data_IF_604057503496
#
_entry.id   IF_604057503496
#
_cell.length_a   1.000
_cell.length_b   1.000
_cell.length_c   1.000
_cell.angle_alpha   90.00
_cell.angle_beta   90.00
_cell.angle_gamma   90.00
#
_symmetry.space_group_name_H-M   'P 1'
#
loop_
_entity.id
_entity.type
_entity.pdbx_description
1 polymer ?
#
# COMPACT_ATOMS: atom_id res chain seq x y z
N UNK A 1 17.59 -14.74 -22.82
CA UNK A 1 18.00 -14.75 -21.43
C UNK A 1 16.91 -13.93 -20.89
N UNK A 2 15.72 -14.78 -19.76
CA UNK A 2 15.01 -14.54 -19.20
C UNK A 2 15.72 -14.00 -18.05
N UNK A 3 15.62 -12.53 -18.53
CA UNK A 3 15.99 -11.21 -16.87
C UNK A 3 15.10 -11.89 -15.85
N UNK A 4 15.65 -12.57 -14.53
CA UNK A 4 14.76 -12.74 -13.47
C UNK A 4 14.52 -11.70 -12.93
N UNK A 5 13.22 -11.04 -12.83
CA UNK A 5 12.93 -9.73 -12.17
C UNK A 5 12.72 -9.69 -10.77
N UNK A 6 13.20 -8.92 -9.64
CA UNK A 6 12.60 -9.34 -8.39
C UNK A 6 11.58 -8.28 -7.89
N UNK A 7 10.70 -9.16 -7.55
CA UNK A 7 9.16 -7.81 -7.32
C UNK A 7 9.61 -6.99 -6.10
N UNK A 8 9.49 -5.85 -5.99
CA UNK A 8 9.64 -4.67 -5.22
C UNK A 8 8.47 -4.63 -3.99
N UNK A 9 7.99 -5.29 -3.97
CA UNK A 9 7.18 -5.68 -2.90
C UNK A 9 7.21 -6.83 -2.06
N UNK A 10 6.98 -7.79 -2.72
CA UNK A 10 7.03 -9.19 -1.83
C UNK A 10 8.73 -9.91 -2.21
N UNK A 11 9.46 -9.29 -2.60
CA UNK A 11 11.15 -9.90 -2.85
C UNK A 11 11.27 -11.04 -3.70
N UNK A 12 10.08 -11.62 -4.17
CA UNK A 12 9.84 -13.11 -4.76
C UNK A 12 10.66 -12.67 -6.40
N UNK A 13 11.40 -13.82 -6.91
CA UNK A 13 11.71 -13.62 -8.42
C UNK A 13 10.24 -13.87 -9.45
N UNK A 14 9.87 -13.34 -10.05
CA UNK A 14 9.12 -13.41 -11.23
C UNK A 14 9.57 -13.62 -12.34
N UNK A 15 8.87 -13.88 -13.53
CA UNK A 15 9.32 -14.43 -14.69
C UNK A 15 8.09 -14.37 -15.41
N UNK A 16 7.92 -13.42 -16.57
CA UNK A 16 6.98 -12.87 -17.33
C UNK A 16 6.66 -11.44 -17.48
N UNK A 17 5.74 -10.46 -18.02
CA UNK A 17 5.28 -9.18 -18.26
C UNK A 17 4.94 -8.67 -16.66
N UNK A 18 6.31 -7.89 -16.66
CA UNK A 18 6.58 -7.22 -15.33
C UNK A 18 5.42 -5.93 -15.57
N UNK A 19 4.48 -5.25 -14.12
CA UNK A 19 3.61 -4.06 -13.77
C UNK A 19 5.00 -3.54 -13.19
N UNK A 20 5.25 -2.51 -14.34
CA UNK A 20 5.93 -0.72 -13.98
C UNK A 20 4.90 0.27 -13.14
N UNK A 21 5.44 0.39 -11.85
CA UNK A 21 4.79 2.06 -11.45
C UNK A 21 6.21 2.92 -11.10
N UNK A 22 6.16 3.93 -11.90
CA UNK A 22 7.06 4.86 -11.76
C UNK A 22 8.74 3.57 -12.10
N UNK A 23 9.46 4.11 -10.94
CA UNK A 23 10.50 3.05 -11.03
C UNK A 23 10.89 2.12 -10.48
N UNK A 24 9.78 1.71 -10.16
CA UNK A 24 9.77 0.08 -9.00
C UNK A 24 8.66 -0.87 -9.78
N UNK A 25 9.23 -2.12 -9.72
CA UNK A 25 8.75 -3.34 -11.02
C UNK A 25 8.05 -4.49 -10.46
N UNK A 26 7.15 -4.86 -10.60
CA UNK A 26 5.96 -5.41 -9.17
C UNK A 26 5.83 -6.88 -10.01
N UNK A 27 5.72 -8.20 -9.60
CA UNK A 27 5.27 -9.74 -10.72
C UNK A 27 3.56 -9.60 -10.97
N UNK A 28 2.87 -8.89 -9.76
CA UNK A 28 1.10 -8.37 -10.29
C UNK A 28 0.58 -7.54 -9.52
N UNK A 29 -0.60 -7.35 -10.06
CA UNK A 29 -0.94 -6.12 -9.76
C UNK A 29 -1.41 -5.99 -8.23
N UNK A 30 -1.61 -6.81 -7.30
CA UNK A 30 -2.18 -6.74 -6.21
C UNK A 30 -0.42 -5.96 -5.40
N UNK A 31 0.74 -7.15 -5.94
CA UNK A 31 2.02 -6.00 -5.14
C UNK A 31 1.95 -4.72 -5.74
N UNK A 32 1.33 -4.76 -7.00
CA UNK A 32 1.69 -2.79 -7.25
C UNK A 32 0.58 -2.06 -6.66
N UNK A 33 -0.98 -2.64 -6.20
CA UNK A 33 -1.30 -2.03 -5.20
C UNK A 33 -1.15 -1.79 -3.90
N UNK A 34 -0.56 -2.60 -3.18
CA UNK A 34 -0.47 -2.79 -1.84
C UNK A 34 0.84 -1.92 -1.42
N UNK A 35 2.06 -1.61 -2.53
CA UNK A 35 3.31 -0.75 -2.64
C UNK A 35 3.16 0.40 -2.86
N UNK A 36 1.96 0.59 -3.51
CA UNK A 36 1.00 2.23 -3.47
C UNK A 36 0.06 2.53 -2.24
N UNK A 37 -0.32 1.90 -1.46
CA UNK A 37 -1.21 1.74 -0.55
C UNK A 37 -0.17 2.24 0.80
N UNK A 38 -0.16 3.69 0.65
CA UNK A 38 0.70 4.71 1.23
C UNK A 38 0.16 4.55 2.85
N UNK A 39 0.65 4.48 3.88
CA UNK A 39 0.61 4.68 5.28
C UNK A 39 -0.58 5.54 5.73
N UNK A 40 -0.63 6.30 4.88
CA UNK A 40 -1.25 7.48 4.81
C UNK A 40 -2.54 7.41 4.34
N UNK A 41 -3.66 6.39 4.38
CA UNK A 41 -5.06 5.96 4.36
C UNK A 41 -5.48 5.77 6.36
N UNK A 42 -4.48 5.88 7.30
CA UNK A 42 -4.35 5.66 8.65
C UNK A 42 -4.11 6.99 9.45
N UNK A 43 -3.84 7.84 8.66
CA UNK A 43 -3.50 9.10 9.38
C UNK A 43 -4.75 9.85 9.25
N UNK A 44 -5.92 9.90 9.77
CA UNK A 44 -6.71 11.03 10.46
C UNK A 44 -7.17 10.23 11.78
N UNK A 45 -6.84 9.59 12.38
CA UNK A 45 -7.07 9.27 13.84
C UNK A 45 -7.16 10.72 15.08
N UNK A 46 -7.15 11.90 14.05
CA UNK A 46 -7.02 12.74 14.81
C UNK A 46 -8.72 13.47 14.75
N UNK A 47 -9.50 12.38 14.58
CA UNK A 47 -11.25 13.09 15.12
C UNK A 47 -11.23 13.53 16.88
N UNK A 48 -10.88 14.32 16.68
CA UNK A 48 -11.83 15.09 17.97
C UNK A 48 -13.40 14.10 18.54
N UNK A 49 -13.31 13.62 19.60
CA UNK A 49 -14.39 12.91 20.10
C UNK A 49 -15.21 14.00 20.69
N UNK A 50 -16.24 14.25 20.24
CA UNK A 50 -16.62 15.28 20.89
C UNK A 50 -17.14 14.79 22.17
N UNK A 51 -16.96 15.00 23.44
CA UNK A 51 -17.31 14.90 24.95
C UNK A 51 -19.12 15.23 24.51
N UNK A 52 -19.71 13.81 24.63
CA UNK A 52 -21.13 14.40 25.03
C UNK A 52 -21.62 15.07 26.03
N UNK A 53 -22.00 16.40 25.60
CA UNK A 53 -22.67 17.26 26.52
C UNK A 53 -23.71 16.68 26.74
N UNK A 54 -24.19 15.97 28.24
CA UNK A 54 -25.37 15.59 28.60
C UNK A 54 -25.36 16.34 30.29
N UNK A 55 -25.93 17.34 30.46
CA UNK A 55 -25.94 17.83 31.96
C UNK A 55 -26.69 17.00 32.97
N UNK A 56 -26.36 16.47 33.48
CA UNK A 56 -27.21 15.83 34.95
C UNK A 56 -28.20 16.78 35.56
N UNK A 57 -29.48 16.39 35.42
CA UNK A 57 -30.70 17.04 35.74
C UNK A 57 -30.99 15.91 36.59
#
# INVERSE_FOLDING_TARGET
>A
MSERQICAYCHEEFEGEPIRRGDKVYCCEACAFEATRSKDCGGRADTAISQPTVEVA
#
